data_IF_858816196637
#
_entry.id   IF_858816196637
#
_cell.length_a   1.000
_cell.length_b   1.000
_cell.length_c   1.000
_cell.angle_alpha   90.00
_cell.angle_beta   90.00
_cell.angle_gamma   90.00
#
_symmetry.space_group_name_H-M   'P 1'
#
loop_
_entity.id
_entity.type
_entity.pdbx_description
1 polymer ?
#
# COMPACT_ATOMS: atom_id res chain seq x y z
N UNK A 1 8.52 3.45 -6.89
CA UNK A 1 7.61 4.14 -6.33
C UNK A 1 7.40 4.47 -4.97
N UNK A 2 7.19 3.77 -4.20
CA UNK A 2 6.77 4.13 -2.56
C UNK A 2 8.07 5.23 -1.87
N UNK A 3 9.18 4.95 -2.42
CA UNK A 3 9.83 5.96 -1.92
C UNK A 3 9.75 7.63 -2.42
N UNK A 4 9.18 7.80 -3.72
CA UNK A 4 9.11 8.99 -4.18
C UNK A 4 7.73 9.77 -3.38
N UNK A 5 6.63 8.87 -3.12
CA UNK A 5 5.91 8.75 -2.72
C UNK A 5 6.25 9.52 -1.17
N UNK A 6 6.82 8.88 -0.32
CA UNK A 6 7.17 9.02 0.43
C UNK A 6 7.75 10.22 0.91
N UNK A 7 9.06 10.35 -0.27
CA UNK A 7 9.67 11.87 -0.59
C UNK A 7 8.62 13.38 -0.57
N UNK A 8 7.91 12.97 -1.33
CA UNK A 8 6.29 13.87 -1.54
C UNK A 8 5.50 14.45 -0.15
N UNK A 9 5.43 13.25 0.34
CA UNK A 9 4.69 13.52 1.79
C UNK A 9 5.61 14.34 2.70
N UNK A 10 6.74 13.94 3.03
CA UNK A 10 7.83 14.37 3.76
C UNK A 10 8.26 15.67 3.82
N UNK A 11 8.13 16.17 2.52
CA UNK A 11 7.81 17.30 1.40
C UNK A 11 6.97 18.32 1.95
N UNK A 12 5.50 17.91 1.63
CA UNK A 12 4.31 18.51 1.82
C UNK A 12 4.54 18.69 3.43
N UNK A 13 4.46 18.07 4.08
CA UNK A 13 4.16 17.86 5.86
C UNK A 13 5.22 18.94 5.76
N UNK A 14 6.20 19.24 5.89
CA UNK A 14 7.62 19.96 5.98
C UNK A 14 6.94 21.25 5.93
N UNK A 15 6.09 21.53 4.65
CA UNK A 15 5.82 22.40 4.42
C UNK A 15 4.54 23.25 4.84
N UNK A 16 3.79 22.09 5.09
CA UNK A 16 2.10 22.98 5.28
C UNK A 16 1.23 22.14 6.60
N UNK A 17 2.30 21.74 7.34
CA UNK A 17 1.97 21.09 8.51
C UNK A 17 2.69 21.73 9.58
N UNK A 18 2.23 22.92 9.65
CA UNK A 18 2.99 24.06 10.85
C UNK A 18 2.54 23.54 12.60
N UNK A 19 3.31 24.07 13.44
CA UNK A 19 2.28 23.17 14.72
C UNK A 19 1.76 24.98 15.38
N UNK A 20 2.17 26.00 14.76
CA UNK A 20 1.82 27.47 14.87
C UNK A 20 0.83 27.75 13.87
N UNK A 21 0.09 26.92 13.11
CA UNK A 21 -1.11 27.54 12.39
C UNK A 21 -2.16 26.91 13.43
N UNK A 22 -3.29 27.74 13.47
CA UNK A 22 -4.81 27.03 13.07
C UNK A 22 -5.28 25.84 12.39
N UNK A 23 -5.93 25.55 13.66
CA UNK A 23 -6.59 23.84 13.19
C UNK A 23 -7.20 23.85 12.18
N UNK A 24 -8.37 25.10 11.55
CA UNK A 24 -9.07 25.07 10.85
C UNK A 24 -8.10 25.48 9.38
N UNK A 25 -7.05 25.80 9.58
CA UNK A 25 -5.74 25.93 8.53
C UNK A 25 -5.17 25.09 8.28
N UNK A 26 -4.35 24.01 9.33
CA UNK A 26 -4.08 22.82 9.35
C UNK A 26 -4.87 21.99 8.84
N UNK A 27 -6.14 22.26 8.65
CA UNK A 27 -7.02 20.95 8.17
C UNK A 27 -6.94 21.06 6.55
N UNK A 28 -7.28 22.77 6.34
CA UNK A 28 -7.47 22.73 4.95
C UNK A 28 -6.24 22.69 4.02
N UNK A 29 -4.43 22.52 4.65
CA UNK A 29 -3.93 22.42 4.07
C UNK A 29 -3.68 21.15 3.94
N UNK A 30 -4.01 19.81 4.61
CA UNK A 30 -4.13 18.87 4.67
C UNK A 30 -4.75 18.03 3.70
N UNK A 31 -6.13 18.72 3.37
CA UNK A 31 -6.78 18.94 2.14
C UNK A 31 -5.61 18.98 0.64
N UNK A 32 -5.57 19.99 0.35
CA UNK A 32 -4.28 20.44 -0.26
C UNK A 32 -3.59 19.41 -0.66
N UNK A 33 -2.39 18.88 0.83
CA UNK A 33 -1.67 18.17 0.70
C UNK A 33 -2.09 16.32 0.35
N UNK A 34 -3.05 16.27 0.24
CA UNK A 34 -3.88 14.92 0.01
C UNK A 34 -4.15 15.20 -1.61
N UNK A 35 -4.80 16.47 -2.13
CA UNK A 35 -4.78 16.67 -3.30
C UNK A 35 -4.11 16.88 -4.13
N UNK A 36 -2.84 17.03 -3.68
CA UNK A 36 -1.59 17.10 -4.63
C UNK A 36 -0.45 15.44 -4.79
N UNK A 37 -0.75 15.15 -3.16
CA UNK A 37 -0.14 13.56 -3.35
C UNK A 37 -1.23 13.04 -4.10
N UNK A 38 -2.04 12.49 -4.51
CA UNK A 38 -3.07 12.06 -5.39
C UNK A 38 -2.67 12.28 -6.81
N UNK A 39 -3.56 13.93 -7.13
CA UNK A 39 -3.64 14.14 -8.47
C UNK A 39 -2.41 14.51 -9.26
N UNK A 40 -0.97 14.94 -8.73
CA UNK A 40 0.15 15.13 -9.46
C UNK A 40 0.47 13.70 -10.12
N UNK A 41 0.60 12.59 -9.35
CA UNK A 41 1.34 11.67 -9.38
C UNK A 41 0.31 10.46 -10.42
N UNK A 42 -1.23 10.88 -10.02
CA UNK A 42 -2.24 9.94 -11.16
C UNK A 42 -2.13 10.76 -12.79
N UNK A 43 -1.67 12.00 -12.43
CA UNK A 43 -1.20 12.69 -13.81
C UNK A 43 -0.30 12.53 -14.60
N UNK A 44 0.63 12.20 -13.93
CA UNK A 44 1.92 11.88 -14.78
C UNK A 44 1.61 10.85 -15.29
N UNK A 45 1.11 9.63 -14.50
CA UNK A 45 0.59 8.21 -14.57
C UNK A 45 -0.33 8.02 -16.38
N UNK A 46 -1.47 8.81 -16.40
CA UNK A 46 -2.44 9.48 -17.69
C UNK A 46 -1.55 9.61 -18.44
N UNK A 47 -0.76 11.08 -18.37
CA UNK A 47 0.07 11.11 -19.27
C UNK A 47 1.21 10.15 -20.05
N UNK A 48 1.78 9.59 -19.23
CA UNK A 48 2.59 8.55 -19.76
C UNK A 48 1.84 7.38 -20.04
N UNK A 49 0.51 7.00 -19.67
CA UNK A 49 -0.30 5.95 -20.50
C UNK A 49 -0.96 6.73 -21.93
N UNK A 50 -0.97 7.31 -22.13
CA UNK A 50 -1.43 8.24 -22.99
C UNK A 50 -0.38 8.10 -24.51
N UNK A 51 0.65 8.85 -23.78
CA UNK A 51 2.01 8.72 -24.51
C UNK A 51 2.60 7.32 -25.16
N UNK A 52 1.64 6.23 -24.19
CA UNK A 52 2.77 5.04 -24.56
C UNK A 52 1.15 4.12 -25.46
N UNK A 53 0.12 5.01 -25.10
CA UNK A 53 -0.52 4.14 -26.32
C UNK A 53 -0.30 4.58 -28.22
N UNK A 54 0.65 5.35 -27.80
CA UNK A 54 1.23 5.79 -29.70
C UNK A 54 1.99 4.89 -30.15
N UNK A 55 2.64 3.98 -29.05
CA UNK A 55 3.56 3.05 -29.60
C UNK A 55 3.03 1.67 -29.77
N UNK A 56 3.51 0.81 -30.97
CA UNK A 56 3.47 -0.22 -31.50
C UNK A 56 3.34 -1.44 -29.89
N UNK A 57 4.21 -1.38 -29.20
CA UNK A 57 4.68 -2.02 -27.74
C UNK A 57 3.89 -1.17 -26.35
N UNK A 58 3.12 -0.19 -27.08
CA UNK A 58 2.79 0.63 -25.78
C UNK A 58 1.79 -0.19 -24.75
N UNK A 59 1.03 -0.74 -25.03
CA UNK A 59 0.22 -1.52 -24.40
C UNK A 59 0.97 -2.46 -23.45
N UNK A 60 2.09 -3.59 -24.10
CA UNK A 60 2.86 -4.62 -23.17
C UNK A 60 3.68 -3.47 -22.31
N UNK A 61 3.77 -2.19 -22.53
CA UNK A 61 5.08 -1.83 -21.40
C UNK A 61 3.88 -0.74 -20.25
N UNK A 62 2.69 -0.14 -20.66
CA UNK A 62 1.84 -0.27 -19.33
C UNK A 62 1.49 -1.26 -18.79
N UNK A 63 1.05 -2.52 -19.50
CA UNK A 63 1.27 -3.56 -18.27
C UNK A 63 2.12 -3.79 -17.71
N UNK A 64 3.58 -3.73 -18.21
CA UNK A 64 4.50 -3.97 -17.56
C UNK A 64 4.58 -2.51 -16.01
N UNK A 65 3.94 -1.35 -16.22
CA UNK A 65 4.10 -0.38 -15.60
C UNK A 65 3.29 -0.40 -13.83
N UNK A 66 2.27 -1.01 -15.19
CA UNK A 66 0.66 -1.53 -14.26
C UNK A 66 1.30 -2.23 -12.89
N UNK A 67 2.15 -3.67 -13.31
CA UNK A 67 2.51 -4.70 -12.38
C UNK A 67 3.34 -4.26 -11.10
N UNK A 68 4.11 -3.18 -11.64
CA UNK A 68 5.06 -2.55 -10.40
C UNK A 68 4.22 -1.72 -9.58
N UNK A 69 2.63 -1.67 -9.71
CA UNK A 69 1.97 -1.29 -8.74
C UNK A 69 1.32 -2.19 -7.67
N UNK A 70 1.84 -3.58 -8.06
CA UNK A 70 1.22 -4.39 -7.04
C UNK A 70 2.14 -4.67 -6.57
N UNK A 71 1.99 -5.07 -4.88
CA UNK A 71 2.24 -5.74 -4.03
C UNK A 71 2.57 -7.12 -3.34
N UNK A 72 3.03 -8.26 -4.18
CA UNK A 72 2.70 -9.30 -3.77
C UNK A 72 4.20 -10.36 -3.34
N UNK A 73 5.04 -9.38 -2.70
CA UNK A 73 6.22 -11.13 -2.89
C UNK A 73 6.60 -11.06 -1.17
N UNK A 74 6.01 -10.29 -0.50
CA UNK A 74 6.37 -10.72 1.10
C UNK A 74 5.08 -11.22 2.31
N UNK A 75 4.02 -11.25 1.40
CA UNK A 75 3.06 -11.52 2.49
C UNK A 75 2.91 -12.48 2.55
N UNK A 76 2.82 -13.58 1.84
CA UNK A 76 2.86 -15.49 1.86
C UNK A 76 3.79 -15.51 2.93
N UNK A 77 4.69 -15.46 2.17
CA UNK A 77 6.07 -15.60 2.91
C UNK A 77 6.10 -15.88 4.48
N UNK A 78 5.45 -14.38 5.46
CA UNK A 78 5.41 -14.25 6.31
C UNK A 78 4.56 -14.87 6.72
N UNK A 79 2.77 -15.41 6.63
CA UNK A 79 2.09 -15.98 6.90
C UNK A 79 2.00 -17.74 6.99
N UNK A 80 3.10 -18.10 5.98
CA UNK A 80 3.65 -19.49 5.99
C UNK A 80 4.89 -19.51 7.30
N UNK A 81 5.40 -18.72 7.28
CA UNK A 81 6.02 -18.52 8.68
C UNK A 81 5.54 -18.82 9.56
N UNK A 82 4.35 -18.31 9.99
CA UNK A 82 3.05 -17.99 11.07
C UNK A 82 2.83 -20.07 11.27
N UNK A 83 2.51 -20.45 10.13
CA UNK A 83 1.81 -21.50 10.04
C UNK A 83 2.75 -22.71 10.57
N UNK A 84 4.31 -22.39 9.44
CA UNK A 84 5.04 -23.15 10.08
C UNK A 84 5.58 -23.36 11.49
N UNK A 85 5.73 -22.35 11.82
CA UNK A 85 6.13 -22.06 13.33
C UNK A 85 5.10 -22.31 14.24
N UNK A 86 3.74 -22.41 14.11
CA UNK A 86 2.50 -23.03 15.50
C UNK A 86 2.72 -24.58 14.89
N UNK A 87 3.55 -25.03 13.52
CA UNK A 87 2.77 -26.49 13.66
C UNK A 87 4.39 -26.91 13.66
N UNK A 88 5.48 -26.59 13.77
CA UNK A 88 6.94 -27.46 14.32
C UNK A 88 7.63 -26.72 15.69
N UNK A 89 7.52 -25.68 16.27
CA UNK A 89 7.80 -24.57 17.10
C UNK A 89 6.79 -24.37 18.17
N UNK A 90 5.47 -25.15 18.29
CA UNK A 90 4.49 -24.35 19.00
C UNK A 90 4.03 -22.67 19.16
N UNK A 91 3.09 -22.58 20.06
CA UNK A 91 2.53 -21.25 19.88
C UNK A 91 3.52 -19.91 20.60
N UNK A 92 4.36 -20.04 20.82
CA UNK A 92 5.55 -19.06 21.20
C UNK A 92 6.45 -18.92 19.94
N UNK A 93 6.43 -19.74 19.38
CA UNK A 93 7.34 -19.68 17.80
C UNK A 93 6.23 -19.08 16.76
N UNK A 94 5.11 -18.98 16.61
CA UNK A 94 4.20 -18.73 16.49
C UNK A 94 3.76 -17.35 16.46
N UNK A 95 3.88 -16.95 17.87
CA UNK A 95 3.42 -15.39 18.44
C UNK A 95 4.73 -14.52 18.43
N UNK A 96 5.90 -15.36 18.27
CA UNK A 96 7.10 -14.24 17.56
C UNK A 96 6.87 -13.92 15.86
N UNK A 97 6.50 -15.13 14.99
CA UNK A 97 5.82 -14.60 13.51
C UNK A 97 5.06 -14.40 13.37
N UNK A 98 3.94 -14.34 14.23
CA UNK A 98 3.15 -13.31 14.22
C UNK A 98 3.32 -11.62 14.13
N UNK A 99 4.38 -11.52 15.29
CA UNK A 99 4.70 -10.09 15.53
C UNK A 99 4.76 -9.89 14.73
N UNK A 100 5.80 -9.97 13.38
CA UNK A 100 6.43 -9.35 12.43
C UNK A 100 5.20 -8.71 11.48
N UNK A 101 3.84 -9.13 11.38
CA UNK A 101 2.67 -8.78 10.64
C UNK A 101 1.36 -8.35 11.30
N UNK A 102 1.60 -8.08 12.70
CA UNK A 102 0.50 -7.20 13.39
C UNK A 102 1.38 -6.21 14.12
N UNK A 103 -0.02 -5.60 14.31
CA UNK A 103 0.36 -4.16 15.15
C UNK A 103 -0.20 -4.13 16.79
N UNK A 104 -0.76 -5.80 17.01
CA UNK A 104 -1.04 -6.10 18.27
C UNK A 104 -0.81 -6.64 18.91
N UNK A 105 -0.36 -6.88 20.28
CA UNK A 105 -0.01 -7.59 21.33
C UNK A 105 -0.29 -8.89 20.89
N UNK A 106 1.17 -9.68 20.42
CA UNK A 106 0.78 -11.30 20.05
C UNK A 106 0.44 -12.24 21.69
N UNK A 107 1.55 -11.74 22.74
CA UNK A 107 1.07 -12.35 23.79
C UNK A 107 0.21 -12.50 24.78
N UNK A 108 -0.79 -12.01 23.99
CA UNK A 108 -2.31 -12.16 24.67
C UNK A 108 -2.89 -12.94 23.67
N UNK A 109 -2.22 -13.54 22.55
CA UNK A 109 -3.15 -14.39 21.72
C UNK A 109 -3.40 -16.16 21.91
N UNK A 110 -4.09 -16.78 21.77
CA UNK A 110 -4.17 -18.03 21.72
C UNK A 110 -3.93 -18.61 20.67
N UNK A 111 -3.46 -20.22 20.19
CA UNK A 111 -3.22 -20.35 19.00
C UNK A 111 -4.39 -20.19 17.94
N UNK A 112 -5.53 -19.92 17.96
CA UNK A 112 -6.83 -19.74 16.99
C UNK A 112 -6.65 -17.46 17.09
N UNK A 113 -6.26 -17.40 18.03
CA UNK A 113 -5.75 -16.07 17.81
C UNK A 113 -4.59 -15.41 16.94
N UNK A 114 -3.80 -16.52 17.03
CA UNK A 114 -2.35 -15.83 16.23
C UNK A 114 -2.84 -16.62 15.17
N UNK A 115 -3.20 -17.67 14.33
CA UNK A 115 -4.16 -17.91 13.18
C UNK A 115 -4.54 -17.11 12.79
N UNK A 116 -5.97 -16.41 13.57
CA UNK A 116 -6.76 -15.07 13.04
C UNK A 116 -6.15 -14.26 12.67
N UNK A 117 -4.79 -13.79 13.38
CA UNK A 117 -3.90 -12.30 13.10
C UNK A 117 -3.30 -12.87 11.91
N UNK A 118 -2.78 -13.75 11.58
CA UNK A 118 -2.19 -13.92 10.21
C UNK A 118 -2.96 -14.05 9.02
N UNK A 119 -4.56 -14.58 9.33
CA UNK A 119 -5.52 -14.48 8.48
C UNK A 119 -6.01 -13.05 8.08
N UNK A 120 -6.30 -12.21 9.22
CA UNK A 120 -6.49 -11.13 9.19
C UNK A 120 -5.43 -9.52 8.60
N UNK A 121 -4.54 -10.17 8.79
CA UNK A 121 -3.27 -9.32 8.26
C UNK A 121 -3.17 -9.67 6.58
N UNK A 122 -3.27 -11.05 6.08
CA UNK A 122 -3.29 -11.74 4.98
C UNK A 122 -4.31 -11.28 3.93
N UNK A 123 -5.39 -10.67 4.92
CA UNK A 123 -6.77 -10.41 3.91
C UNK A 123 -6.81 -9.08 3.28
N UNK A 124 -6.23 -8.35 4.50
CA UNK A 124 -5.81 -7.45 4.26
C UNK A 124 -4.75 -6.74 3.54
N UNK A 125 -3.84 -6.98 3.67
CA UNK A 125 -2.90 -7.21 2.36
C UNK A 125 -2.74 -7.48 0.84
N UNK A 126 -4.06 -8.64 1.24
CA UNK A 126 -4.08 -8.99 -0.34
C UNK A 126 -5.31 -8.11 -0.61
N UNK A 127 -6.14 -7.25 0.06
CA UNK A 127 -7.22 -6.54 -0.68
C UNK A 127 -6.62 -5.30 -1.07
N UNK A 128 -5.34 -4.65 0.14
CA UNK A 128 -4.78 -3.39 -0.69
C UNK A 128 -3.54 -3.37 -1.51
N UNK A 129 -2.89 -4.38 -1.49
CA UNK A 129 -1.64 -4.67 -2.52
C UNK A 129 -1.94 -5.43 -3.49
N UNK A 130 -3.26 -6.12 -3.78
CA UNK A 130 -3.53 -6.58 -5.30
C UNK A 130 -4.98 -6.30 -5.47
N UNK A 131 -6.06 -6.59 -5.45
CA UNK A 131 -7.53 -6.38 -5.01
C UNK A 131 -7.88 -5.02 -5.80
N UNK A 132 -7.50 -3.85 -4.98
CA UNK A 132 -7.86 -2.65 -4.90
C UNK A 132 -6.98 -2.03 -6.02
N UNK A 133 -5.73 -2.31 -5.99
CA UNK A 133 -4.83 -1.57 -7.38
C UNK A 133 -5.29 -2.27 -8.71
N UNK A 134 -6.13 -3.60 -8.63
CA UNK A 134 -5.78 -4.10 -9.96
C UNK A 134 -7.56 -3.87 -10.32
N UNK A 135 -8.64 -3.60 -9.38
CA UNK A 135 -9.70 -2.51 -9.23
C UNK A 135 -9.66 -1.51 -10.21
N UNK A 136 -8.53 -0.38 -9.24
CA UNK A 136 -8.69 1.13 -9.78
C UNK A 136 -8.08 0.91 -11.46
N UNK A 137 -7.09 -0.10 -11.59
CA UNK A 137 -5.85 0.00 -12.98
C UNK A 137 -7.31 -0.55 -14.14
N UNK A 138 -8.48 -1.56 -13.47
CA UNK A 138 -9.39 -1.44 -14.43
C UNK A 138 -10.52 -0.41 -15.00
N UNK A 139 -10.96 0.29 -13.99
CA UNK A 139 -11.69 1.71 -13.49
C UNK A 139 -10.79 2.49 -14.55
N UNK A 140 -9.98 3.01 -14.24
CA UNK A 140 -9.06 4.36 -14.63
C UNK A 140 -7.47 3.94 -15.50
N UNK A 141 -6.97 2.97 -15.66
CA UNK A 141 -5.63 2.67 -16.53
C UNK A 141 -4.84 2.87 -14.93
N UNK A 142 -3.34 3.26 -15.91
CA UNK A 142 -2.38 3.00 -15.00
C UNK A 142 -2.98 4.78 -14.02
N UNK A 143 -3.72 5.47 -14.31
CA UNK A 143 -3.59 6.45 -13.52
C UNK A 143 -4.49 6.45 -12.14
N UNK A 144 -5.63 5.33 -12.31
CA UNK A 144 -6.53 4.97 -11.46
C UNK A 144 -5.70 4.45 -10.51
N UNK A 145 -4.65 3.40 -10.65
CA UNK A 145 -3.78 2.68 -10.05
C UNK A 145 -2.45 3.15 -9.22
N UNK A 146 -2.46 4.58 -9.88
CA UNK A 146 -1.39 5.71 -9.19
C UNK A 146 -1.91 6.25 -8.26
N UNK A 147 -3.28 6.49 -8.50
CA UNK A 147 -4.14 6.90 -7.83
C UNK A 147 -4.42 6.76 -6.63
N UNK A 148 -4.80 5.33 -6.11
CA UNK A 148 -5.54 4.66 -5.40
C UNK A 148 -3.87 4.13 -4.36
N UNK A 149 -3.16 4.32 -5.26
CA UNK A 149 -1.19 3.29 -4.45
C UNK A 149 -0.79 4.95 -4.08
N UNK A 150 -1.35 6.24 -4.54
CA UNK A 150 -1.07 7.15 -3.61
C UNK A 150 -1.91 7.58 -2.45
N UNK A 151 -2.86 7.16 -2.16
CA UNK A 151 -3.94 7.31 -1.49
C UNK A 151 -4.04 6.60 -0.04
N UNK A 152 -3.62 5.25 -0.40
CA UNK A 152 -3.51 4.32 0.67
C UNK A 152 -1.95 4.74 0.66
#
# INVERSE_FOLDING_TARGET
>A
PVTWFGRLISFLDRRLNRDTDSDALRRRRGVHALLIIVLVPATIAFAVETMLAGIPAGLILTALLATSLLSQKSLAEHVEAVADGLDNGGLDIGRVAVSQIVGRDPEKLDRAGVCRAAIESLAENFSDGVVAPVFWIGVGGLAGGVAYKAAN
#
